data_IF_695601639292
#
_entry.id   IF_695601639292
#
_cell.length_a   1.000
_cell.length_b   1.000
_cell.length_c   1.000
_cell.angle_alpha   90.00
_cell.angle_beta   90.00
_cell.angle_gamma   90.00
#
_symmetry.space_group_name_H-M   'P 1'
#
loop_
_entity.id
_entity.type
_entity.pdbx_description
1 polymer ?
#
# COMPACT_ATOMS: atom_id res chain seq x y z
N UNK A 1 27.41 18.98 -6.72
CA UNK A 1 26.14 18.55 -7.07
C UNK A 1 26.08 16.70 -6.97
N UNK A 2 25.69 16.48 -5.97
CA UNK A 2 25.03 15.07 -5.92
C UNK A 2 24.00 14.94 -6.14
N UNK A 3 23.52 14.36 -7.19
CA UNK A 3 21.85 13.55 -7.43
C UNK A 3 21.33 13.25 -6.23
N UNK A 4 20.29 13.68 -5.78
CA UNK A 4 19.52 13.59 -4.89
C UNK A 4 19.02 12.13 -5.14
N UNK A 5 19.90 11.38 -4.54
CA UNK A 5 18.68 9.65 -5.01
C UNK A 5 17.48 9.80 -4.28
N UNK A 6 16.60 10.24 -5.12
CA UNK A 6 14.88 9.81 -4.41
C UNK A 6 15.09 8.94 -3.91
N UNK A 7 14.88 8.85 -2.62
CA UNK A 7 15.24 7.27 -1.96
C UNK A 7 13.67 6.77 -2.48
N UNK A 8 13.78 5.70 -3.64
CA UNK A 8 12.44 4.94 -3.46
C UNK A 8 12.44 4.65 -2.39
N UNK A 9 11.48 4.48 -1.49
CA UNK A 9 11.47 4.30 -0.42
C UNK A 9 11.83 2.98 -0.33
N UNK A 10 12.29 1.96 0.75
CA UNK A 10 12.75 0.60 0.21
C UNK A 10 12.10 -0.29 1.07
N UNK A 11 11.84 0.20 1.87
CA UNK A 11 10.95 -0.52 3.20
C UNK A 11 8.75 -0.03 2.98
N UNK A 12 8.12 0.46 2.18
CA UNK A 12 6.60 0.91 2.00
C UNK A 12 5.70 -0.94 1.48
N UNK A 13 4.73 -0.67 2.15
CA UNK A 13 3.64 -1.68 2.44
C UNK A 13 3.42 -2.29 0.90
N UNK A 14 3.80 -1.71 0.01
CA UNK A 14 3.27 -2.24 -1.21
C UNK A 14 4.52 -3.11 -1.72
N UNK A 15 5.80 -2.92 -1.31
CA UNK A 15 7.21 -3.39 -1.63
C UNK A 15 6.94 -4.81 -0.56
N UNK A 16 6.69 -4.71 0.76
CA UNK A 16 5.95 -5.60 1.04
C UNK A 16 5.62 -6.61 0.93
N UNK A 17 3.88 -5.84 0.53
CA UNK A 17 2.97 -7.14 0.28
C UNK A 17 3.39 -7.87 -1.16
N UNK A 18 4.32 -7.49 -2.11
CA UNK A 18 4.54 -8.28 -3.31
C UNK A 18 6.18 -9.13 -3.23
N UNK A 19 6.84 -8.90 -2.12
CA UNK A 19 7.69 -9.87 -1.19
C UNK A 19 7.14 -11.08 -0.62
N UNK A 20 6.10 -11.39 -0.05
CA UNK A 20 5.31 -12.68 0.26
C UNK A 20 5.55 -13.91 -0.58
N UNK A 21 5.69 -15.06 0.00
CA UNK A 21 6.09 -16.55 -0.42
C UNK A 21 5.18 -16.26 -1.50
N UNK A 22 4.18 -16.49 -1.24
CA UNK A 22 3.24 -16.54 -2.37
C UNK A 22 2.49 -15.63 -3.32
N UNK A 23 3.48 -14.59 -3.33
CA UNK A 23 3.00 -13.16 -3.92
C UNK A 23 3.93 -12.47 -5.31
N UNK A 24 4.72 -13.64 -5.68
CA UNK A 24 5.34 -13.80 -7.02
C UNK A 24 4.51 -13.37 -8.44
N UNK A 25 3.54 -12.85 -8.18
CA UNK A 25 2.73 -12.92 -9.36
C UNK A 25 2.04 -11.09 -9.21
N UNK A 26 2.14 -10.79 -8.14
CA UNK A 26 1.33 -9.45 -7.86
C UNK A 26 2.86 -8.31 -8.23
N UNK A 27 2.33 -7.12 -8.90
CA UNK A 27 3.49 -6.21 -9.12
C UNK A 27 3.36 -4.78 -8.18
N UNK A 28 5.03 -4.48 -8.00
CA UNK A 28 4.59 -3.12 -7.38
C UNK A 28 3.77 -2.03 -7.63
N UNK A 29 2.89 -1.32 -7.18
CA UNK A 29 1.92 -0.53 -8.19
C UNK A 29 2.74 1.50 -7.54
N UNK A 30 2.65 2.01 -8.75
CA UNK A 30 2.84 3.25 -8.45
C UNK A 30 2.21 4.09 -7.08
N UNK A 31 3.00 4.47 -6.16
CA UNK A 31 2.48 5.70 -5.38
C UNK A 31 1.28 7.00 -6.00
N UNK A 32 2.23 7.42 -6.85
CA UNK A 32 1.33 7.99 -8.04
C UNK A 32 -0.32 7.62 -8.58
N UNK A 33 -0.09 6.48 -8.70
CA UNK A 33 -1.35 6.11 -9.12
C UNK A 33 -2.26 5.74 -7.96
N UNK A 34 -1.53 5.42 -6.97
CA UNK A 34 -2.96 5.44 -5.72
C UNK A 34 -3.03 6.29 -5.16
N UNK A 35 -2.34 7.58 -5.13
CA UNK A 35 -2.64 8.77 -5.01
C UNK A 35 -3.47 9.17 -5.42
N UNK A 36 -3.79 8.90 -6.72
CA UNK A 36 -4.65 9.60 -7.52
C UNK A 36 -6.27 9.34 -7.42
N UNK A 37 -7.27 10.35 -6.84
CA UNK A 37 -8.69 10.10 -6.82
C UNK A 37 -9.27 9.25 -7.76
N UNK A 38 -8.83 9.91 -9.01
CA UNK A 38 -9.62 9.58 -10.61
C UNK A 38 -9.57 7.28 -10.79
N UNK A 39 -8.10 7.13 -10.11
CA UNK A 39 -8.11 5.52 -10.02
C UNK A 39 -8.11 5.17 -9.06
N UNK A 40 -9.05 5.30 -8.53
CA UNK A 40 -9.69 5.00 -7.15
C UNK A 40 -11.29 5.39 -7.28
N UNK A 41 -11.68 5.80 -8.06
CA UNK A 41 -13.83 6.29 -8.17
C UNK A 41 -14.29 4.96 -7.71
N UNK A 42 -14.23 3.66 -8.47
CA UNK A 42 -14.79 3.04 -7.85
C UNK A 42 -14.39 1.75 -6.89
N UNK A 43 -13.36 2.53 -6.32
CA UNK A 43 -12.48 1.33 -5.15
C UNK A 43 -13.29 2.18 -4.18
N UNK A 44 -13.30 3.21 -3.63
CA UNK A 44 -13.77 3.97 -2.53
C UNK A 44 -15.12 3.86 -1.90
N UNK A 45 -15.92 3.31 -3.21
CA UNK A 45 -17.42 2.71 -2.77
C UNK A 45 -17.57 1.66 -2.08
N UNK A 46 -16.42 0.77 -2.24
CA UNK A 46 -16.18 -0.84 -2.08
C UNK A 46 -15.54 -0.92 -0.71
N UNK A 47 -15.46 0.37 -0.25
CA UNK A 47 -14.46 0.03 1.26
C UNK A 47 -14.47 0.70 2.30
N UNK A 48 -14.78 0.45 3.38
CA UNK A 48 -14.99 1.51 4.56
C UNK A 48 -13.60 1.98 4.74
N UNK A 49 -13.45 3.21 5.97
CA UNK A 49 -12.18 3.58 6.00
C UNK A 49 -11.03 3.44 4.51
N UNK A 50 -11.48 3.76 3.43
CA UNK A 50 -10.34 3.67 2.58
C UNK A 50 -9.31 4.91 2.76
N UNK A 51 -9.74 5.87 3.45
CA UNK A 51 -8.41 7.29 3.28
C UNK A 51 -8.09 6.97 4.42
N UNK A 52 -8.06 6.32 5.45
CA UNK A 52 -7.17 5.57 6.48
C UNK A 52 -6.25 4.67 5.83
N UNK A 53 -6.78 3.85 5.12
CA UNK A 53 -5.90 2.55 4.31
C UNK A 53 -5.02 3.06 3.29
N UNK A 54 -5.43 4.26 2.56
CA UNK A 54 -4.06 4.54 1.72
C UNK A 54 -3.07 5.19 2.03
N UNK A 55 -3.37 6.28 3.51
CA UNK A 55 -2.45 6.84 4.12
C UNK A 55 -1.86 5.68 4.61
N UNK A 56 -1.50 4.57 4.68
CA UNK A 56 -0.78 3.68 5.46
C UNK A 56 -0.34 3.10 4.30
N UNK A 57 -1.29 2.57 3.47
CA UNK A 57 -0.49 1.78 1.64
C UNK A 57 0.99 2.91 1.39
N UNK A 58 0.24 4.45 1.47
CA UNK A 58 1.41 5.10 0.91
C UNK A 58 2.30 5.57 2.00
N UNK A 59 2.49 5.34 2.99
CA UNK A 59 3.56 4.83 4.08
C UNK A 59 4.63 4.58 3.80
N UNK A 60 5.77 5.29 4.62
CA UNK A 60 7.20 4.23 3.87
C UNK A 60 7.37 3.00 5.23
N UNK A 61 6.25 3.01 6.16
CA UNK A 61 6.04 1.79 7.41
C UNK A 61 5.69 0.37 6.90
N UNK A 62 6.13 -0.45 7.37
CA UNK A 62 5.79 -1.78 7.20
C UNK A 62 4.76 -2.25 8.19
N UNK A 63 4.05 -3.47 8.35
CA UNK A 63 2.80 -3.58 9.45
C UNK A 63 3.67 -3.85 10.24
N UNK A 64 5.04 -4.57 10.32
CA UNK A 64 6.22 -4.62 11.41
C UNK A 64 6.59 -3.45 12.02
N UNK A 65 6.81 -2.67 11.60
CA UNK A 65 7.00 -1.37 12.44
C UNK A 65 5.98 -0.41 13.04
N UNK A 66 4.74 -0.80 12.79
CA UNK A 66 3.70 -0.11 12.96
C UNK A 66 3.38 -0.97 14.18
N UNK A 67 3.01 -2.13 14.46
CA UNK A 67 2.34 -3.01 15.22
C UNK A 67 1.06 -3.03 14.48
N UNK A 68 0.95 -3.06 13.28
CA UNK A 68 -0.31 -3.42 12.75
C UNK A 68 -0.96 -4.90 13.22
N UNK A 69 -0.25 -5.60 13.30
CA UNK A 69 -0.72 -7.24 14.08
C UNK A 69 -1.90 -6.93 14.80
N UNK A 70 -2.14 -5.63 15.81
CA UNK A 70 -3.18 -5.59 16.68
C UNK A 70 -4.49 -5.15 15.92
N UNK A 71 -4.73 -4.68 14.65
CA UNK A 71 -5.51 -4.17 13.98
C UNK A 71 -6.07 -4.88 12.81
N UNK A 72 -6.12 -6.02 12.94
CA UNK A 72 -6.66 -7.50 11.80
C UNK A 72 -7.35 -6.38 11.00
N UNK A 73 -8.71 -5.45 11.40
CA UNK A 73 -9.63 -4.89 10.48
C UNK A 73 -8.62 -4.61 9.09
N UNK A 74 -7.69 -3.44 10.05
CA UNK A 74 -7.58 -2.29 9.35
C UNK A 74 -6.26 -3.21 8.18
N UNK A 75 -6.08 -4.08 8.78
CA UNK A 75 -5.15 -4.95 7.69
C UNK A 75 -5.44 -5.82 7.39
N UNK A 76 -6.88 -6.13 7.15
CA UNK A 76 -7.49 -7.05 5.99
C UNK A 76 -7.79 -5.87 5.04
N UNK A 77 -8.42 -4.61 5.11
CA UNK A 77 -8.47 -3.41 4.53
C UNK A 77 -7.68 -3.38 3.15
N UNK A 78 -6.48 -3.24 3.87
CA UNK A 78 -4.65 -2.68 3.42
C UNK A 78 -4.44 -3.70 1.98
N UNK A 79 -5.14 -4.83 2.28
CA UNK A 79 -4.55 -6.28 1.54
C UNK A 79 -5.83 -6.25 0.34
N UNK A 80 -6.97 -5.76 0.64
CA UNK A 80 -7.84 -6.58 -0.07
C UNK A 80 -7.66 -5.10 -1.28
N UNK A 81 -7.49 -3.94 -1.14
CA UNK A 81 -7.22 -2.81 -1.48
C UNK A 81 -5.96 -3.07 -2.45
N UNK A 82 -4.76 -3.75 -2.01
CA UNK A 82 -3.78 -4.03 -3.02
C UNK A 82 -3.86 -4.84 -4.34
N UNK A 83 -4.78 -5.92 -3.25
CA UNK A 83 -5.37 -6.96 -4.26
C UNK A 83 -6.47 -6.70 -5.31
N UNK A 84 -7.22 -5.61 -4.98
CA UNK A 84 -8.09 -4.92 -6.02
C UNK A 84 -7.40 -4.25 -7.13
N UNK A 85 -6.14 -3.66 -6.80
CA UNK A 85 -5.82 -2.50 -7.68
C UNK A 85 -4.60 -3.23 -8.98
N UNK A 86 -4.09 -4.61 -8.58
CA UNK A 86 -3.61 -5.83 -9.38
C UNK A 86 -4.33 -6.46 -10.04
#
# INVERSE_FOLDING_TARGET
MSESSISVNENGLIKWYCNLEDHHFFCEIDEFFIADQFNLYGLKQSFDHIEDALQMILSPNTPIDENLEDDQYQMENIIKILRTLQ
#
